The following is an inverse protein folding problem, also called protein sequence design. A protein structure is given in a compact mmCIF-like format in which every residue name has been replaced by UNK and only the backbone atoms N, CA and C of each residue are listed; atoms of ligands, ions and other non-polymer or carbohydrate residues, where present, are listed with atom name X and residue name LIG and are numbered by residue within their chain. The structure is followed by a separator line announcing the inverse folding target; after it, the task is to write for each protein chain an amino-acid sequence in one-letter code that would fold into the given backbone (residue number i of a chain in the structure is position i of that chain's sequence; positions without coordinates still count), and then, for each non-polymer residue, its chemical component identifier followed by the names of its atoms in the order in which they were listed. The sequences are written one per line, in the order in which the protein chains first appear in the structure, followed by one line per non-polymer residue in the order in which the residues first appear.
data_IF_354559454555
#
_entry.id   IF_354559454555
#
_cell.length_a   1.000
_cell.length_b   1.000
_cell.length_c   1.000
_cell.angle_alpha   90.00
_cell.angle_beta   90.00
_cell.angle_gamma   90.00
#
_symmetry.space_group_name_H-M   'P 1'
#
loop_
_entity.id
_entity.type
_entity.pdbx_description
1 polymer ?
#
# COMPACT_ATOMS: atom_id res chain seq x y z
N UNK A 1 20.65 22.65 11.88
CA UNK A 1 20.59 22.18 10.46
C UNK A 1 20.03 21.21 9.96
N UNK A 2 19.06 21.47 9.31
CA UNK A 2 18.03 20.60 8.56
C UNK A 2 18.51 19.72 7.70
N UNK A 3 17.81 18.08 7.71
CA UNK A 3 18.13 17.03 6.58
C UNK A 3 17.16 16.37 6.56
N UNK A 4 16.33 17.27 5.48
CA UNK A 4 14.88 16.06 5.33
C UNK A 4 15.45 15.42 4.38
N UNK A 5 14.93 14.34 4.90
CA UNK A 5 15.16 12.97 3.91
C UNK A 5 13.68 13.01 3.37
N UNK A 6 13.62 13.62 2.28
CA UNK A 6 12.51 13.41 1.19
C UNK A 6 12.92 13.57 0.00
N UNK A 7 13.27 12.11 -0.64
CA UNK A 7 13.17 11.72 -2.14
C UNK A 7 11.70 11.40 -2.05
N UNK A 8 10.83 12.68 -2.61
CA UNK A 8 9.57 12.19 -3.30
C UNK A 8 9.51 12.59 -4.45
N UNK A 9 10.31 12.42 -5.46
CA UNK A 9 10.53 12.87 -6.60
C UNK A 9 9.47 12.13 -7.47
N UNK A 10 9.47 11.12 -7.11
CA UNK A 10 8.45 10.07 -8.04
C UNK A 10 6.92 10.51 -8.47
N UNK A 11 6.55 11.26 -7.31
CA UNK A 11 4.90 11.60 -7.24
C UNK A 11 4.13 10.44 -7.10
N UNK A 12 2.81 10.76 -6.53
CA UNK A 12 2.22 9.94 -6.61
C UNK A 12 1.30 8.87 -8.14
N UNK A 13 2.30 8.60 -8.52
CA UNK A 13 2.19 7.76 -9.89
C UNK A 13 2.56 6.34 -9.86
N UNK A 14 3.43 6.21 -8.53
CA UNK A 14 3.37 4.80 -8.26
C UNK A 14 2.58 4.32 -6.90
N UNK A 15 1.89 3.25 -7.53
CA UNK A 15 0.83 2.55 -6.85
C UNK A 15 0.97 1.64 -6.03
N UNK A 16 2.10 1.53 -4.40
CA UNK A 16 2.91 0.76 -4.21
C UNK A 16 1.36 -0.14 -3.21
N UNK A 17 0.72 0.98 -2.09
CA UNK A 17 -0.21 0.53 -1.26
C UNK A 17 -1.26 -0.45 -1.56
N UNK A 18 -1.45 -1.23 -0.32
CA UNK A 18 -2.24 -2.43 -0.17
C UNK A 18 -3.73 -1.93 -0.68
N UNK A 19 -4.23 -0.67 -0.18
CA UNK A 19 -4.90 -0.05 -0.45
C UNK A 19 -4.77 1.03 -1.49
N UNK A 20 -6.44 1.79 -2.56
CA UNK A 20 -6.23 2.78 -3.32
C UNK A 20 -6.73 4.27 -2.25
N UNK A 21 -6.00 5.08 -2.23
CA UNK A 21 -7.03 6.33 -1.55
C UNK A 21 -7.49 7.30 -2.32
N UNK A 22 -8.99 7.86 -2.47
CA UNK A 22 -9.05 8.89 -3.38
C UNK A 22 -8.89 10.04 -2.52
N UNK A 23 -8.16 10.93 -2.78
CA UNK A 23 -7.36 12.14 -2.30
C UNK A 23 -8.73 13.39 -2.55
N UNK A 24 -9.75 12.76 -2.92
CA UNK A 24 -11.05 14.05 -2.88
C UNK A 24 -11.84 13.99 -2.04
N UNK A 25 -12.27 12.66 -1.89
CA UNK A 25 -13.48 12.37 -0.62
C UNK A 25 -12.61 11.75 0.27
N UNK A 26 -11.21 10.90 0.60
CA UNK A 26 -10.63 10.36 1.71
C UNK A 26 -10.81 8.57 1.32
N UNK A 27 -11.34 8.54 0.39
CA UNK A 27 -12.40 6.91 0.35
C UNK A 27 -11.03 5.70 0.55
N UNK A 28 -11.03 4.55 0.87
CA UNK A 28 -10.40 3.73 0.83
C UNK A 28 -10.68 2.47 0.34
N UNK A 29 -10.13 2.10 -0.55
CA UNK A 29 -10.51 0.40 -1.54
C UNK A 29 -9.73 -0.26 -1.79
N UNK A 30 -9.33 -1.22 -0.84
CA UNK A 30 -8.66 -1.99 -0.51
C UNK A 30 -8.50 -3.26 -2.21
N UNK A 31 -7.01 -3.24 -2.32
CA UNK A 31 -6.61 -4.32 -3.87
C UNK A 31 -6.69 -5.35 -3.59
N UNK A 32 -6.90 -6.16 -4.33
CA UNK A 32 -6.66 -7.94 -4.27
C UNK A 32 -5.21 -8.10 -3.25
N UNK A 33 -4.22 -7.43 -3.74
CA UNK A 33 -3.48 -7.74 -2.56
C UNK A 33 -3.22 -7.55 -1.08
N UNK A 34 -4.10 -7.06 -0.94
CA UNK A 34 -4.88 -6.57 0.78
C UNK A 34 -5.62 -8.03 1.00
N UNK A 35 -5.89 -8.56 0.35
CA UNK A 35 -6.98 -9.53 0.86
C UNK A 35 -5.98 -10.64 0.81
N UNK A 36 -4.92 -11.03 -0.06
CA UNK A 36 -3.93 -11.80 0.00
C UNK A 36 -2.60 -11.54 1.08
N UNK A 37 -2.36 -10.61 1.53
CA UNK A 37 -1.82 -10.24 2.58
C UNK A 37 -2.48 -10.80 3.92
N UNK A 38 -3.88 -10.11 4.07
CA UNK A 38 -4.88 -10.09 4.71
C UNK A 38 -4.72 -12.39 5.71
N UNK A 39 -4.53 -12.88 4.56
CA UNK A 39 -4.50 -14.22 4.51
C UNK A 39 -3.57 -14.80 4.75
N UNK A 40 -2.61 -14.27 4.24
CA UNK A 40 -1.07 -14.78 4.78
C UNK A 40 -1.18 -14.30 6.02
N UNK A 41 -1.31 -13.29 6.48
CA UNK A 41 -1.36 -12.76 8.38
C UNK A 41 -1.89 -13.66 9.11
N UNK A 42 -3.01 -13.69 8.49
CA UNK A 42 -4.08 -14.40 9.05
C UNK A 42 -3.64 -16.28 9.79
N UNK A 43 -3.10 -16.71 8.46
CA UNK A 43 -2.74 -18.18 8.37
C UNK A 43 -1.40 -18.35 8.50
N UNK A 44 -0.77 -17.23 9.07
CA UNK A 44 0.63 -17.42 9.09
C UNK A 44 1.31 -18.10 8.01
N UNK A 45 1.01 -18.16 6.97
CA UNK A 45 1.92 -18.84 5.84
C UNK A 45 1.62 -17.88 4.82
N UNK A 46 2.37 -18.69 3.78
CA UNK A 46 2.34 -17.90 2.71
C UNK A 46 2.33 -19.73 1.67
N UNK A 47 0.62 -19.28 0.97
CA UNK A 47 0.46 -20.34 0.03
C UNK A 47 0.85 -20.47 -0.97
N UNK A 48 0.97 -21.85 -1.54
CA UNK A 48 2.17 -22.47 -2.16
C UNK A 48 1.12 -21.85 -4.03
N UNK A 49 2.66 -21.82 -4.54
CA UNK A 49 1.80 -21.35 -6.34
C UNK A 49 1.46 -21.89 -7.18
#
# INVERSE_FOLDING_TARGET
MGQANFEWAEGYTKRFGLVYVDFQNQERTPKQSFYFVQQVIRDNTVPDS
#
